data_IF_482165788071
#
_entry.id   IF_482165788071
#
_cell.length_a   1.000
_cell.length_b   1.000
_cell.length_c   1.000
_cell.angle_alpha   90.00
_cell.angle_beta   90.00
_cell.angle_gamma   90.00
#
_symmetry.space_group_name_H-M   'P 1'
#
loop_
_entity.id
_entity.type
_entity.pdbx_description
1 polymer ?
#
# COMPACT_ATOMS: atom_id res chain seq x y z
N UNK A 1 58.04 13.69 17.03
CA UNK A 1 57.92 15.30 16.41
C UNK A 1 55.91 15.01 15.61
N UNK A 2 55.06 15.92 16.46
CA UNK A 2 53.82 16.37 16.03
C UNK A 2 53.50 17.51 15.90
N UNK A 3 52.15 17.55 15.07
CA UNK A 3 51.68 18.81 14.89
C UNK A 3 51.59 19.25 13.66
N UNK A 4 51.18 19.66 13.05
CA UNK A 4 49.52 20.10 12.90
C UNK A 4 48.45 20.36 11.42
N UNK A 5 47.63 20.23 11.58
CA UNK A 5 46.44 20.89 10.53
C UNK A 5 45.55 21.86 10.84
N UNK A 6 45.94 22.57 9.82
CA UNK A 6 44.92 23.80 10.16
C UNK A 6 44.90 24.54 8.83
N UNK A 7 44.12 24.54 8.13
CA UNK A 7 42.56 25.43 7.49
C UNK A 7 43.05 26.56 6.77
N UNK A 8 42.71 26.35 4.75
CA UNK A 8 41.98 27.43 4.32
C UNK A 8 40.94 27.40 3.47
N UNK A 9 39.62 27.99 4.22
CA UNK A 9 38.20 27.30 2.83
C UNK A 9 37.99 28.32 2.57
N UNK A 10 38.16 28.26 1.08
CA UNK A 10 37.66 29.46 -0.05
C UNK A 10 36.39 29.10 -0.24
N UNK A 11 35.33 29.39 -0.14
CA UNK A 11 34.27 29.61 -0.85
C UNK A 11 33.65 30.40 -2.05
N UNK A 12 33.61 29.40 -2.74
CA UNK A 12 33.29 29.85 -4.36
C UNK A 12 31.89 29.86 -4.45
N UNK A 13 31.25 30.98 -4.26
CA UNK A 13 29.71 31.15 -4.30
C UNK A 13 29.73 31.90 -5.61
N UNK A 14 29.11 31.37 -7.09
CA UNK A 14 28.65 32.17 -7.99
C UNK A 14 27.40 31.68 -8.28
N UNK A 15 26.62 33.12 -8.37
CA UNK A 15 25.13 33.20 -8.78
C UNK A 15 25.19 32.38 -10.07
N UNK A 16 24.17 31.37 -10.22
CA UNK A 16 23.70 30.52 -11.94
C UNK A 16 22.35 31.61 -11.94
N UNK A 17 22.60 32.60 -12.44
CA UNK A 17 21.73 33.68 -13.13
C UNK A 17 21.56 34.48 -14.19
N UNK A 18 22.42 33.81 -15.08
CA UNK A 18 22.23 35.03 -15.75
C UNK A 18 22.16 34.39 -17.42
N UNK A 19 21.82 33.27 -17.39
CA UNK A 19 21.18 32.77 -18.70
C UNK A 19 19.42 32.51 -19.18
N UNK A 20 18.60 32.78 -17.85
CA UNK A 20 17.60 32.91 -17.95
C UNK A 20 16.76 34.01 -18.36
N UNK A 21 17.48 35.20 -18.19
CA UNK A 21 17.17 36.56 -18.79
C UNK A 21 17.50 36.58 -20.08
N UNK A 22 18.50 36.25 -20.80
CA UNK A 22 18.41 36.41 -22.21
C UNK A 22 17.60 36.11 -23.22
N UNK A 23 16.89 34.50 -23.00
CA UNK A 23 15.51 34.03 -23.62
C UNK A 23 14.73 34.93 -23.32
N UNK A 24 14.09 35.13 -22.46
CA UNK A 24 12.86 36.32 -22.18
C UNK A 24 13.30 37.70 -22.97
N UNK A 25 14.13 38.40 -23.21
CA UNK A 25 14.43 39.56 -23.96
C UNK A 25 14.11 39.28 -25.43
N UNK A 26 14.60 37.88 -26.03
CA UNK A 26 14.25 38.01 -27.50
C UNK A 26 12.78 37.44 -28.34
N UNK A 27 12.05 37.42 -27.47
CA UNK A 27 10.63 37.10 -28.07
C UNK A 27 10.01 38.61 -28.62
N UNK A 28 10.07 39.04 -30.13
CA UNK A 28 9.05 40.01 -29.86
C UNK A 28 7.90 40.52 -29.64
N UNK A 29 7.11 41.35 -29.08
CA UNK A 29 6.18 41.45 -28.37
C UNK A 29 4.41 41.69 -29.33
N UNK A 30 5.16 41.53 -30.39
CA UNK A 30 4.03 41.31 -31.66
C UNK A 30 4.53 39.98 -32.66
N UNK A 31 4.13 38.92 -31.86
CA UNK A 31 3.96 38.11 -32.55
C UNK A 31 2.97 38.40 -33.50
N UNK A 32 3.10 38.09 -34.58
CA UNK A 32 1.72 38.47 -35.62
C UNK A 32 0.94 37.29 -35.86
N UNK A 33 -0.67 37.73 -35.10
CA UNK A 33 -1.48 36.55 -35.01
C UNK A 33 -2.38 36.51 -36.26
N UNK A 34 -1.52 35.80 -37.25
CA UNK A 34 -2.05 34.99 -38.47
C UNK A 34 -1.11 33.79 -38.74
N UNK A 35 -1.26 32.82 -37.80
CA UNK A 35 -1.28 31.74 -38.10
C UNK A 35 -2.07 30.59 -37.73
N UNK A 36 -3.07 30.48 -38.62
CA UNK A 36 -4.99 30.31 -38.87
C UNK A 36 -4.58 28.41 -38.48
N UNK A 37 -4.41 28.60 -36.77
CA UNK A 37 -4.70 26.96 -36.06
C UNK A 37 -5.16 25.70 -37.11
N UNK A 38 -6.37 26.36 -37.69
CA UNK A 38 -7.13 25.47 -38.61
C UNK A 38 -6.65 24.98 -39.56
N UNK A 39 -5.40 25.44 -39.99
CA UNK A 39 -4.56 24.20 -40.79
C UNK A 39 -3.55 23.15 -40.22
N UNK A 40 -3.50 22.76 -38.87
CA UNK A 40 -2.48 22.24 -38.67
C UNK A 40 -3.33 21.07 -37.83
N UNK A 41 -4.37 21.46 -37.71
CA UNK A 41 -5.53 20.25 -37.17
C UNK A 41 -6.43 20.02 -37.96
N UNK A 42 -6.84 18.73 -38.50
CA UNK A 42 -8.15 18.20 -38.89
C UNK A 42 -8.63 17.97 -38.25
N UNK A 43 -9.82 18.20 -37.97
CA UNK A 43 -10.62 17.94 -36.58
C UNK A 43 -11.39 16.40 -37.23
N UNK A 44 -10.44 15.60 -37.00
CA UNK A 44 -11.24 14.06 -37.49
C UNK A 44 -12.47 14.00 -36.05
N UNK A 45 -13.45 13.74 -36.14
CA UNK A 45 -14.36 13.17 -35.26
C UNK A 45 -14.59 11.98 -36.16
N UNK A 46 -13.97 11.29 -35.12
CA UNK A 46 -14.29 9.72 -34.76
C UNK A 46 -14.64 9.77 -33.19
N UNK A 47 -15.74 9.65 -33.06
CA UNK A 47 -16.53 9.60 -32.22
C UNK A 47 -16.96 8.04 -32.35
N UNK A 48 -15.59 7.62 -31.03
CA UNK A 48 -16.36 6.10 -30.35
C UNK A 48 -16.77 6.52 -29.09
N UNK A 49 -18.15 5.97 -28.92
CA UNK A 49 -18.62 6.39 -27.49
C UNK A 49 -17.97 5.27 -26.31
N UNK A 50 -17.13 5.40 -25.94
CA UNK A 50 -17.07 4.80 -24.61
C UNK A 50 -18.01 4.97 -23.35
N UNK A 51 -19.34 4.27 -23.17
CA UNK A 51 -19.87 4.66 -22.68
C UNK A 51 -19.66 3.39 -21.17
N UNK A 52 -19.26 2.52 -21.33
CA UNK A 52 -19.05 1.38 -20.26
C UNK A 52 -18.03 1.39 -19.36
N UNK A 53 -17.15 2.54 -19.14
CA UNK A 53 -16.49 2.70 -18.31
C UNK A 53 -16.86 3.05 -16.84
N UNK A 54 -17.76 4.08 -17.07
CA UNK A 54 -18.01 4.85 -16.02
C UNK A 54 -18.93 3.84 -14.68
N UNK A 55 -19.97 2.67 -14.86
CA UNK A 55 -20.53 1.96 -14.28
C UNK A 55 -19.84 1.20 -13.15
N UNK A 56 -18.26 0.69 -13.69
CA UNK A 56 -17.78 -0.14 -12.72
C UNK A 56 -17.32 0.71 -12.04
N UNK A 57 -16.53 2.15 -12.50
CA UNK A 57 -15.85 3.43 -11.26
C UNK A 57 -16.46 3.34 -10.67
N UNK A 58 -18.21 3.39 -10.02
CA UNK A 58 -19.25 3.57 -9.15
C UNK A 58 -19.28 2.46 -8.20
N UNK A 59 -19.37 1.33 -8.64
CA UNK A 59 -19.40 0.28 -7.94
C UNK A 59 -18.36 -0.21 -6.85
N UNK A 60 -16.94 -0.22 -7.69
CA UNK A 60 -15.48 0.07 -6.74
C UNK A 60 -15.22 1.06 -5.75
N UNK A 61 -15.75 2.39 -5.39
CA UNK A 61 -15.68 2.96 -4.63
C UNK A 61 -16.70 2.53 -3.18
N UNK A 62 -17.02 1.71 -2.90
CA UNK A 62 -17.68 0.93 -1.96
C UNK A 62 -17.58 0.12 -0.99
N UNK A 63 -16.82 -0.41 -0.90
CA UNK A 63 -15.87 -1.80 -0.35
C UNK A 63 -14.94 -1.28 0.71
N UNK A 64 -16.14 -0.99 1.63
CA UNK A 64 -15.13 -1.16 2.91
C UNK A 64 -14.48 -2.24 3.17
N UNK A 65 -13.06 -2.14 3.12
CA UNK A 65 -12.14 -3.60 3.68
C UNK A 65 -12.06 -3.68 5.14
N UNK A 66 -13.04 -4.66 5.25
CA UNK A 66 -13.15 -4.62 6.57
C UNK A 66 -11.89 -5.10 7.43
N UNK A 67 -11.68 -4.35 8.51
CA UNK A 67 -10.08 -4.51 9.31
C UNK A 67 -10.54 -5.74 9.72
N UNK A 68 -9.50 -6.59 10.40
CA UNK A 68 -9.19 -7.62 11.66
C UNK A 68 -9.99 -6.80 12.80
N UNK A 69 -9.85 -5.44 13.33
CA UNK A 69 -9.78 -4.81 14.33
C UNK A 69 -11.33 -4.94 14.44
N UNK A 70 -11.86 -4.08 13.18
CA UNK A 70 -13.61 -4.26 12.67
C UNK A 70 -14.61 -5.48 13.22
N UNK A 71 -13.41 -6.36 12.20
CA UNK A 71 -14.38 -7.98 12.70
C UNK A 71 -14.02 -8.77 14.13
N UNK A 72 -13.30 -7.84 15.15
CA UNK A 72 -13.05 -8.25 16.53
C UNK A 72 -14.28 -7.91 17.26
N UNK A 73 -14.15 -6.76 16.85
CA UNK A 73 -15.29 -5.22 17.76
C UNK A 73 -16.68 -6.14 17.40
N UNK A 74 -16.94 -6.39 16.14
CA UNK A 74 -17.80 -7.24 16.18
C UNK A 74 -18.32 -8.23 16.67
N UNK A 75 -17.63 -9.09 16.80
CA UNK A 75 -17.64 -10.00 17.80
C UNK A 75 -18.04 -10.10 19.33
N UNK A 76 -17.41 -8.63 19.44
CA UNK A 76 -17.68 -8.35 21.09
C UNK A 76 -18.73 -7.89 21.57
N UNK A 77 -19.09 -7.15 20.26
CA UNK A 77 -20.44 -6.56 19.86
C UNK A 77 -21.38 -7.54 20.57
N UNK A 78 -21.08 -9.10 20.04
CA UNK A 78 -22.16 -10.04 19.99
C UNK A 78 -22.11 -10.79 21.39
N UNK A 79 -20.63 -10.64 22.10
CA UNK A 79 -20.27 -11.53 22.81
C UNK A 79 -20.73 -10.52 24.42
N UNK A 80 -21.89 -11.21 24.99
CA UNK A 80 -22.21 -10.95 26.64
C UNK A 80 -20.93 -10.65 27.55
N UNK A 81 -20.91 -9.20 27.87
CA UNK A 81 -19.82 -8.97 28.60
C UNK A 81 -20.41 -7.81 29.64
N UNK A 82 -19.08 -7.63 30.31
CA UNK A 82 -19.35 -6.14 31.40
C UNK A 82 -18.98 -4.85 30.65
N UNK A 83 -19.06 -3.82 31.12
CA UNK A 83 -19.07 -3.06 31.04
C UNK A 83 -17.35 -2.40 30.66
N UNK A 84 -17.00 -3.45 32.31
CA UNK A 84 -15.51 -3.36 32.84
C UNK A 84 -14.64 -4.18 31.49
N UNK A 85 -15.46 -5.70 31.30
CA UNK A 85 -14.81 -6.65 30.63
C UNK A 85 -14.87 -5.89 28.56
N UNK A 86 -15.45 -5.28 28.97
CA UNK A 86 -15.54 -4.54 27.03
C UNK A 86 -14.44 -3.35 27.02
N UNK A 87 -14.42 -2.55 27.81
CA UNK A 87 -13.37 -1.81 27.90
C UNK A 87 -11.69 -2.33 28.07
N UNK A 88 -11.83 -3.51 28.79
CA UNK A 88 -10.60 -3.98 28.48
C UNK A 88 -10.44 -4.89 27.42
N UNK A 89 -11.63 -5.19 26.88
CA UNK A 89 -11.54 -5.82 25.25
C UNK A 89 -11.15 -4.94 24.14
N UNK A 90 -11.87 -3.95 24.18
CA UNK A 90 -11.13 -3.03 23.55
C UNK A 90 -9.65 -2.82 23.36
N UNK A 91 -9.28 -2.50 24.38
CA UNK A 91 -7.69 -1.88 24.41
C UNK A 91 -6.74 -3.42 24.30
N UNK A 92 -7.70 -4.23 24.36
CA UNK A 92 -6.84 -5.61 23.51
C UNK A 92 -6.57 -5.80 21.94
N UNK A 93 -8.42 -5.34 21.37
CA UNK A 93 -8.33 -5.61 20.22
C UNK A 93 -7.54 -4.41 19.50
N UNK A 94 -7.46 -3.55 20.01
CA UNK A 94 -6.24 -2.35 19.47
C UNK A 94 -5.41 -2.62 19.88
N UNK A 95 -4.86 -3.48 20.62
CA UNK A 95 -3.49 -3.86 20.42
C UNK A 95 -2.99 -5.09 19.84
N UNK A 96 -3.79 -5.83 18.74
CA UNK A 96 -3.29 -6.55 17.68
C UNK A 96 -2.81 -5.89 16.80
N UNK A 97 -2.20 -6.39 16.13
CA UNK A 97 -1.86 -6.23 14.67
C UNK A 97 -2.42 -7.28 13.56
N UNK A 98 -2.40 -6.54 12.28
CA UNK A 98 -2.91 -7.23 11.00
C UNK A 98 -2.74 -8.94 10.82
N UNK A 99 -1.53 -9.39 11.65
CA UNK A 99 -1.40 -10.99 11.35
C UNK A 99 -2.13 -11.56 12.71
N UNK A 100 -2.63 -11.24 13.72
CA UNK A 100 -3.23 -11.24 14.96
C UNK A 100 -2.43 -11.70 15.67
N UNK A 101 -1.61 -10.82 15.87
CA UNK A 101 -0.39 -11.23 17.39
C UNK A 101 -0.76 -9.23 18.31
N UNK A 102 -0.64 -9.96 19.64
CA UNK A 102 -0.45 -9.01 20.93
C UNK A 102 0.99 -8.22 20.78
N UNK A 103 0.72 -6.79 20.54
CA UNK A 103 1.58 -6.10 20.18
C UNK A 103 2.39 -5.09 21.48
N UNK A 104 1.47 -5.35 22.32
CA UNK A 104 2.05 -5.22 23.77
C UNK A 104 1.60 -6.30 24.81
N UNK A 105 2.95 -6.26 25.86
CA UNK A 105 2.40 -7.19 26.95
C UNK A 105 1.31 -7.21 27.79
N UNK A 106 0.80 -7.69 28.55
CA UNK A 106 -0.61 -7.92 29.22
C UNK A 106 -0.44 -6.36 30.62
N UNK A 107 0.67 -6.82 30.96
CA UNK A 107 1.09 -5.42 32.08
C UNK A 107 1.06 -3.74 31.58
N UNK A 108 1.69 -3.63 30.48
CA UNK A 108 1.52 -2.42 29.35
C UNK A 108 -0.24 -2.54 28.55
N UNK A 109 -0.95 -3.07 29.04
CA UNK A 109 -2.54 -2.72 28.74
C UNK A 109 -2.76 -2.81 30.08
N UNK A 110 -2.44 -3.37 31.28
CA UNK A 110 -3.18 -2.78 32.17
C UNK A 110 -3.16 -1.91 32.64
N UNK A 111 -1.60 -1.29 32.56
CA UNK A 111 -1.35 0.20 33.08
C UNK A 111 -1.91 1.17 32.41
N UNK A 112 -2.06 0.87 30.72
CA UNK A 112 -2.93 1.70 30.04
C UNK A 112 -4.56 2.17 30.54
N UNK A 113 -4.91 1.20 31.34
CA UNK A 113 -6.29 0.84 31.71
C UNK A 113 -6.86 2.32 32.26
N UNK A 114 -7.74 2.71 32.78
CA UNK A 114 -8.32 3.71 33.61
C UNK A 114 -7.79 3.09 34.93
N UNK A 115 -7.32 3.84 36.03
CA UNK A 115 -7.40 3.44 37.44
C UNK A 115 -8.46 3.41 38.32
N UNK A 116 -9.42 4.06 37.93
CA UNK A 116 -10.83 4.33 38.69
C UNK A 116 -11.17 2.93 38.67
N UNK A 117 -11.53 2.28 37.97
CA UNK A 117 -11.88 0.58 37.46
C UNK A 117 -11.41 0.10 38.05
N UNK A 118 -10.42 -0.15 39.17
CA UNK A 118 -9.89 -1.22 39.79
C UNK A 118 -9.37 -1.95 39.17
N UNK A 119 -9.08 -2.71 38.19
CA UNK A 119 -9.33 -3.60 37.36
C UNK A 119 -7.90 -4.59 37.62
N UNK A 120 -8.15 -5.51 38.02
CA UNK A 120 -7.04 -6.70 38.44
C UNK A 120 -6.48 -7.17 37.28
N UNK A 121 -5.24 -7.59 37.33
CA UNK A 121 -4.46 -8.30 36.16
C UNK A 121 -4.79 -9.71 35.57
N UNK A 122 -5.62 -10.20 36.55
CA UNK A 122 -6.04 -11.35 36.20
C UNK A 122 -7.55 -11.15 35.65
N UNK A 123 -8.33 -10.12 35.67
CA UNK A 123 -9.46 -9.82 34.82
C UNK A 123 -9.12 -9.66 33.72
N UNK A 124 -7.32 -8.42 33.22
CA UNK A 124 -7.28 -8.54 31.64
C UNK A 124 -6.69 -10.30 31.09
N UNK A 125 -5.97 -10.92 31.56
CA UNK A 125 -6.18 -12.43 31.29
C UNK A 125 -6.94 -12.83 30.87
N UNK A 126 -8.43 -13.13 31.99
CA UNK A 126 -9.83 -13.81 31.59
C UNK A 126 -10.15 -13.13 30.32
N UNK A 127 -10.08 -11.88 29.85
CA UNK A 127 -10.89 -11.42 29.04
C UNK A 127 -9.78 -11.75 27.65
N UNK A 128 -8.63 -11.34 27.87
CA UNK A 128 -7.48 -12.02 26.77
C UNK A 128 -8.15 -13.34 26.10
N UNK A 129 -7.96 -14.22 27.32
CA UNK A 129 -8.27 -16.08 27.09
C UNK A 129 -9.79 -16.00 26.28
N UNK A 130 -10.31 -15.32 26.56
CA UNK A 130 -12.03 -15.13 26.05
C UNK A 130 -12.00 -14.11 24.52
N UNK A 131 -10.87 -13.30 24.18
CA UNK A 131 -10.82 -12.61 22.88
C UNK A 131 -10.14 -13.85 21.94
N UNK A 132 -9.18 -14.24 22.61
CA UNK A 132 -8.20 -15.52 21.90
C UNK A 132 -9.56 -16.79 21.04
N UNK A 133 -10.53 -16.99 21.49
CA UNK A 133 -11.56 -17.72 21.28
C UNK A 133 -12.58 -17.11 20.31
N UNK A 134 -12.00 -16.18 20.16
CA UNK A 134 -12.94 -15.43 18.56
C UNK A 134 -12.71 -16.18 17.35
N UNK A 135 -13.29 -15.63 15.71
CA UNK A 135 -12.87 -16.08 15.14
C UNK A 135 -11.84 -14.61 13.96
N UNK A 136 -10.96 -15.43 14.37
CA UNK A 136 -9.71 -16.45 14.17
C UNK A 136 -9.41 -16.91 14.85
N UNK A 137 -9.50 -18.07 14.83
CA UNK A 137 -9.10 -18.98 16.30
C UNK A 137 -7.53 -18.73 16.45
N UNK A 138 -6.78 -18.32 17.92
CA UNK A 138 -5.91 -18.37 17.97
C UNK A 138 -5.33 -16.60 18.06
N UNK A 139 -5.99 -15.64 17.94
CA UNK A 139 -5.68 -14.45 17.42
C UNK A 139 -5.25 -13.84 18.87
N UNK A 140 -4.70 -12.96 18.87
CA UNK A 140 -4.55 -11.86 20.41
C UNK A 140 -3.17 -12.82 20.95
N UNK A 141 -2.39 -13.79 20.49
CA UNK A 141 -1.24 -14.37 20.98
C UNK A 141 0.07 -13.53 21.22
N UNK A 142 0.86 -13.59 22.10
CA UNK A 142 1.75 -13.09 22.57
C UNK A 142 3.61 -13.87 21.81
N UNK A 143 2.84 -15.02 21.53
CA UNK A 143 4.32 -16.00 20.67
C UNK A 143 3.36 -17.00 19.97
N UNK A 144 4.21 -17.41 18.96
CA UNK A 144 3.56 -18.21 18.21
C UNK A 144 2.85 -19.93 18.21
N UNK A 145 4.01 -19.91 19.88
CA UNK A 145 3.71 -21.66 20.40
C UNK A 145 2.29 -21.24 21.27
N UNK A 146 1.97 -20.10 21.68
CA UNK A 146 0.58 -20.23 22.08
C UNK A 146 -0.26 -19.67 21.26
N UNK A 147 0.13 -19.16 20.08
CA UNK A 147 -1.24 -19.32 19.23
C UNK A 147 -1.38 -20.35 18.35
N UNK A 148 0.05 -21.92 18.55
CA UNK A 148 -0.46 -22.78 17.93
C UNK A 148 -1.54 -24.12 18.87
N UNK A 149 -1.39 -23.52 20.63
CA UNK A 149 -1.46 -24.26 21.49
C UNK A 149 -3.21 -23.65 21.72
N UNK A 150 -2.77 -22.54 21.83
CA UNK A 150 -4.67 -22.14 21.50
C UNK A 150 -5.60 -22.76 19.98
N UNK A 151 -5.53 -23.11 18.87
CA UNK A 151 -5.83 -23.40 18.31
C UNK A 151 -5.95 -24.97 18.34
N UNK A 152 -4.61 -25.98 18.86
CA UNK A 152 -4.69 -27.12 18.72
C UNK A 152 -5.92 -27.57 20.30
N UNK A 153 -5.91 -26.48 20.99
CA UNK A 153 -7.01 -26.81 22.31
C UNK A 153 -8.41 -26.91 22.18
N UNK A 154 -8.80 -26.39 21.59
CA UNK A 154 -10.30 -26.71 20.18
C UNK A 154 -10.20 -27.73 18.98
N UNK A 155 -9.16 -28.51 18.91
CA UNK A 155 -8.95 -29.71 18.01
C UNK A 155 -9.78 -30.70 19.00
N UNK A 156 -10.99 -30.99 19.43
CA UNK A 156 -11.76 -32.56 19.56
C UNK A 156 -11.74 -33.73 19.32
N UNK A 157 -10.50 -34.23 18.23
CA UNK A 157 -10.99 -35.42 17.57
C UNK A 157 -10.42 -36.61 18.63
N UNK A 158 -11.47 -37.75 18.89
CA UNK A 158 -10.72 -38.29 20.01
C UNK A 158 -9.53 -39.50 18.97
N UNK A 159 -9.80 -39.09 17.93
CA UNK A 159 -8.84 -40.83 17.35
C UNK A 159 -7.45 -40.51 17.10
N UNK A 160 -7.56 -38.73 16.82
CA UNK A 160 -5.94 -37.95 16.97
C UNK A 160 -5.83 -37.80 18.37
N UNK A 161 -6.53 -38.33 19.49
CA UNK A 161 -6.11 -37.68 20.39
C UNK A 161 -4.44 -37.39 21.16
N UNK A 162 -4.23 -38.58 21.11
CA UNK A 162 -2.44 -38.68 21.38
C UNK A 162 -1.71 -38.09 20.28
N UNK A 163 -1.42 -37.98 19.41
CA UNK A 163 -0.98 -37.02 18.20
C UNK A 163 -1.12 -35.75 18.69
N UNK A 164 -2.60 -35.23 18.86
CA UNK A 164 -2.39 -33.71 19.85
C UNK A 164 -2.05 -33.74 20.65
N UNK A 165 -1.72 -34.41 21.49
CA UNK A 165 -0.84 -34.41 22.88
C UNK A 165 0.43 -33.99 22.90
N UNK A 166 0.74 -34.92 21.68
CA UNK A 166 2.32 -34.95 21.04
C UNK A 166 2.56 -33.53 20.44
N UNK A 167 1.78 -33.45 19.54
CA UNK A 167 1.63 -31.91 18.83
C UNK A 167 1.96 -31.06 19.89
N UNK A 168 1.02 -30.76 21.14
CA UNK A 168 1.18 -29.41 22.72
C UNK A 168 2.34 -29.94 23.00
N UNK A 169 3.10 -31.18 23.17
CA UNK A 169 4.44 -30.78 23.75
C UNK A 169 5.84 -30.66 23.06
N UNK A 170 5.45 -31.01 21.75
CA UNK A 170 6.41 -30.38 20.45
C UNK A 170 6.27 -28.66 20.51
N UNK A 171 5.25 -28.27 20.38
CA UNK A 171 4.82 -26.64 20.01
C UNK A 171 5.48 -26.15 21.79
N UNK A 172 5.09 -26.75 22.63
CA UNK A 172 5.38 -26.20 23.81
C UNK A 172 7.29 -26.06 24.49
N UNK A 173 7.56 -27.37 23.63
CA UNK A 173 8.90 -27.29 24.38
C UNK A 173 9.96 -27.58 22.90
N UNK A 174 9.79 -27.75 21.77
CA UNK A 174 10.71 -28.09 20.74
C UNK A 174 10.33 -27.55 19.27
N UNK A 175 9.38 -26.64 19.57
CA UNK A 175 9.18 -25.51 18.29
C UNK A 175 10.72 -25.19 17.45
N UNK A 176 11.45 -24.96 18.32
CA UNK A 176 12.43 -24.09 17.44
C UNK A 176 13.29 -25.73 16.48
N UNK A 177 13.10 -26.86 17.24
CA UNK A 177 13.95 -28.08 16.30
C UNK A 177 12.85 -28.04 15.34
N UNK A 178 11.64 -27.99 15.31
CA UNK A 178 10.60 -28.37 14.32
C UNK A 178 10.47 -26.90 12.92
N UNK A 179 11.14 -26.20 13.54
CA UNK A 179 11.29 -25.02 12.67
C UNK A 179 12.89 -25.15 11.94
N UNK A 180 13.87 -26.03 12.23
CA UNK A 180 15.04 -26.57 11.39
C UNK A 180 14.84 -27.37 10.50
N UNK A 181 13.54 -28.04 11.18
CA UNK A 181 13.05 -29.76 10.42
C UNK A 181 14.37 -30.90 10.58
N UNK A 182 14.63 -30.53 12.29
CA UNK A 182 15.40 -31.53 12.75
C UNK A 182 14.71 -32.75 13.72
N UNK A 183 13.80 -33.30 12.75
CA UNK A 183 13.62 -34.47 12.86
C UNK A 183 14.18 -35.62 13.98
N UNK A 184 15.36 -35.83 13.74
CA UNK A 184 16.27 -36.93 13.99
C UNK A 184 16.62 -36.52 15.59
N UNK A 185 16.55 -35.23 16.20
CA UNK A 185 16.97 -34.75 18.03
C UNK A 185 15.46 -34.91 18.35
N UNK A 186 14.13 -34.56 17.41
CA UNK A 186 12.81 -34.70 17.72
C UNK A 186 12.48 -35.64 18.17
N UNK A 187 12.83 -36.71 17.42
CA UNK A 187 12.67 -38.08 18.05
C UNK A 187 13.29 -38.77 19.23
N UNK A 188 14.77 -38.26 19.28
CA UNK A 188 15.30 -38.31 20.51
C UNK A 188 14.60 -37.55 22.08
N UNK A 189 14.25 -36.68 21.60
CA UNK A 189 13.91 -35.79 22.83
C UNK A 189 12.35 -36.24 22.96
N UNK A 190 11.44 -36.17 22.10
CA UNK A 190 9.90 -36.89 22.51
C UNK A 190 9.85 -38.38 22.70
N UNK A 191 10.37 -38.91 22.09
CA UNK A 191 10.95 -40.61 22.48
C UNK A 191 9.87 -41.01 21.76
N UNK A 192 9.31 -40.44 20.41
CA UNK A 192 7.97 -40.87 19.25
C UNK A 192 8.68 -41.46 18.40
N UNK A 193 7.79 -42.34 17.82
CA UNK A 193 8.42 -43.08 16.80
C UNK A 193 7.92 -42.61 15.42
N UNK A 194 9.09 -42.70 14.27
CA UNK A 194 8.71 -41.91 12.90
C UNK A 194 7.37 -41.86 12.01
N UNK A 195 6.82 -42.76 12.16
CA UNK A 195 5.30 -42.77 12.35
C UNK A 195 4.51 -41.52 12.92
N UNK A 196 4.48 -41.78 14.21
CA UNK A 196 3.98 -40.77 14.91
C UNK A 196 4.33 -39.71 14.45
N UNK A 197 5.40 -39.22 14.61
CA UNK A 197 5.98 -37.99 14.31
C UNK A 197 5.56 -37.41 13.32
N UNK A 198 5.41 -38.57 12.25
CA UNK A 198 4.82 -37.74 10.30
C UNK A 198 3.45 -37.14 10.96
N UNK A 199 2.69 -37.79 11.44
CA UNK A 199 1.38 -37.60 11.64
C UNK A 199 0.91 -36.58 12.97
N UNK A 200 1.80 -36.68 13.55
CA UNK A 200 1.73 -34.80 14.76
C UNK A 200 2.28 -33.84 13.95
N UNK A 201 3.48 -33.79 12.86
CA UNK A 201 3.73 -32.62 11.99
C UNK A 201 2.59 -32.54 10.91
N UNK A 202 1.96 -33.58 10.58
CA UNK A 202 1.04 -33.20 9.35
C UNK A 202 -0.46 -32.51 10.17
N UNK A 203 -0.54 -32.64 11.38
CA UNK A 203 -1.26 -31.80 12.50
C UNK A 203 -0.63 -30.21 12.70
N UNK A 204 0.25 -30.64 12.93
CA UNK A 204 0.84 -29.03 13.03
C UNK A 204 0.49 -28.09 11.82
N UNK A 205 1.17 -28.78 10.90
CA UNK A 205 1.16 -28.20 9.27
C UNK A 205 -0.09 -27.44 9.21
N UNK A 206 -1.31 -28.54 9.49
CA UNK A 206 -2.61 -28.05 9.00
C UNK A 206 -3.17 -26.45 9.99
N UNK A 207 -2.60 -26.05 10.67
CA UNK A 207 -2.20 -25.03 11.93
C UNK A 207 -2.09 -23.35 11.22
N UNK A 208 -2.94 -23.01 11.20
CA UNK A 208 -2.74 -21.13 11.00
C UNK A 208 -1.38 -20.39 11.81
N UNK A 209 -0.50 -20.20 11.35
CA UNK A 209 0.50 -19.52 12.33
C UNK A 209 0.10 -17.79 12.17
N UNK A 210 -0.65 -17.55 11.60
CA UNK A 210 -1.04 -16.15 11.05
C UNK A 210 -2.49 -15.66 11.09
N UNK A 211 -3.94 -16.04 11.86
CA UNK A 211 -4.55 -16.01 11.87
C UNK A 211 -5.31 -14.59 11.14
N UNK A 212 -5.28 -13.78 11.73
CA UNK A 212 -5.58 -12.56 10.57
C UNK A 212 -5.01 -12.19 9.87
N UNK A 213 -4.30 -12.53 9.09
CA UNK A 213 -3.99 -12.06 7.71
C UNK A 213 -4.77 -12.68 6.48
N UNK A 214 -5.69 -13.53 7.20
CA UNK A 214 -6.85 -14.40 5.95
C UNK A 214 -7.69 -13.19 5.96
N UNK A 215 -8.10 -12.48 7.17
CA UNK A 215 -9.46 -11.47 7.42
C UNK A 215 -9.16 -10.19 6.76
N UNK A 216 -8.18 -9.76 6.72
CA UNK A 216 -7.44 -8.62 6.06
C UNK A 216 -6.24 -8.32 5.17
N UNK A 217 -6.65 -9.16 3.93
CA UNK A 217 -5.75 -9.17 3.11
C UNK A 217 -5.25 -7.96 3.00
N UNK A 218 -3.59 -8.20 2.87
CA UNK A 218 -2.85 -6.60 2.09
C UNK A 218 -3.13 -6.68 1.11
N UNK A 219 -3.59 -5.02 0.92
CA UNK A 219 -4.05 -4.83 -0.03
C UNK A 219 -2.44 -4.37 -0.79
N UNK A 220 -2.63 -5.02 -1.91
CA UNK A 220 -1.10 -5.05 -2.63
C UNK A 220 -1.52 -3.48 -3.86
N UNK A 221 -0.80 -2.44 -3.32
CA UNK A 221 -1.32 -1.60 -3.86
C UNK A 221 0.12 -1.14 -5.06
N UNK A 222 -0.63 -1.06 -6.22
CA UNK A 222 0.26 -1.36 -7.45
C UNK A 222 0.46 0.39 -7.65
N UNK A 223 1.84 0.44 -8.08
CA UNK A 223 2.31 1.72 -8.19
C UNK A 223 1.88 1.91 -10.00
N UNK A 224 1.31 2.65 -10.07
CA UNK A 224 1.02 3.32 -11.33
C UNK A 224 1.91 4.20 -12.02
N UNK A 225 2.80 2.94 -13.22
CA UNK A 225 4.18 3.94 -13.79
C UNK A 225 3.64 5.09 -15.10
N UNK A 226 4.05 6.03 -14.99
CA UNK A 226 4.25 6.62 -15.69
C UNK A 226 4.81 6.81 -17.81
N UNK A 227 5.75 5.93 -17.19
CA UNK A 227 5.97 5.08 -18.71
C UNK A 227 5.97 3.62 -18.81
N UNK A 228 6.03 2.77 -19.88
CA UNK A 228 5.69 1.28 -19.94
C UNK A 228 6.73 1.13 -21.10
N UNK A 229 7.17 0.22 -20.87
CA UNK A 229 8.51 -0.39 -21.82
C UNK A 229 8.30 -1.30 -22.48
N UNK A 230 7.89 -1.83 -23.51
CA UNK A 230 8.04 -3.15 -24.01
C UNK A 230 9.16 -3.81 -24.84
N UNK A 231 9.15 -4.80 -25.08
CA UNK A 231 9.98 -5.55 -26.06
C UNK A 231 9.03 -5.83 -27.56
N UNK A 232 9.49 -5.83 -28.73
CA UNK A 232 8.96 -5.69 -29.64
C UNK A 232 8.59 -7.44 -29.56
N UNK A 233 8.18 -8.25 -29.87
CA UNK A 233 8.02 -9.59 -30.98
C UNK A 233 8.84 -9.78 -32.19
N UNK A 234 9.79 -10.26 -32.16
CA UNK A 234 11.20 -10.31 -33.62
C UNK A 234 12.26 -9.71 -33.53
N UNK A 235 12.22 -8.74 -32.82
CA UNK A 235 13.32 -7.54 -33.12
C UNK A 235 13.68 -7.02 -31.75
N UNK A 236 15.08 -6.89 -31.61
CA UNK A 236 15.92 -6.83 -29.92
C UNK A 236 15.44 -5.09 -29.61
N UNK A 237 14.91 -4.92 -30.15
CA UNK A 237 14.01 -3.10 -29.73
C UNK A 237 13.08 -2.77 -29.29
N UNK A 238 13.04 -2.33 -27.58
CA UNK A 238 12.53 -1.39 -27.09
C UNK A 238 11.74 -0.72 -27.46
N UNK A 239 10.63 -0.72 -27.29
CA UNK A 239 9.74 0.57 -27.50
C UNK A 239 9.20 1.14 -26.37
N UNK A 240 9.06 2.45 -25.88
CA UNK A 240 9.01 3.26 -24.98
C UNK A 240 7.54 4.05 -25.22
N UNK A 241 6.53 4.04 -24.26
CA UNK A 241 4.96 4.52 -24.62
C UNK A 241 4.86 5.32 -23.31
N UNK A 242 3.98 6.02 -23.26
CA UNK A 242 3.15 6.83 -22.52
C UNK A 242 2.33 6.00 -21.59
N UNK A 243 2.01 6.20 -20.18
CA UNK A 243 0.53 5.64 -19.94
C UNK A 243 -0.64 6.51 -20.25
N UNK A 244 -1.82 6.00 -20.94
CA UNK A 244 -2.43 6.49 -21.75
C UNK A 244 -3.39 6.70 -20.06
N UNK A 245 -3.64 5.88 -19.39
CA UNK A 245 -4.41 5.93 -17.69
C UNK A 245 -3.76 7.21 -17.29
N UNK A 246 -2.60 7.54 -16.88
CA UNK A 246 -1.64 8.47 -16.37
C UNK A 246 -2.13 10.11 -17.23
N UNK A 247 -2.32 9.82 -17.81
CA UNK A 247 -2.23 11.19 -19.17
C UNK A 247 -3.57 12.13 -19.36
N UNK A 248 -4.00 13.58 -18.23
CA UNK A 248 -4.89 13.61 -18.48
C UNK A 248 -5.62 14.35 -19.91
N UNK A 249 -6.31 14.04 -20.62
CA UNK A 249 -7.02 14.34 -22.22
C UNK A 249 -7.74 16.00 -21.68
N UNK A 250 -6.87 16.98 -21.32
CA UNK A 250 -7.49 18.48 -21.94
C UNK A 250 -7.91 18.76 -23.11
N UNK A 251 -9.10 19.93 -23.12
CA UNK A 251 -9.33 20.03 -24.65
C UNK A 251 -10.22 21.59 -23.88
N UNK A 252 -9.82 22.70 -24.74
CA UNK A 252 -10.45 24.04 -24.52
C UNK A 252 -11.94 23.83 -25.21
N UNK A 253 -12.84 24.58 -24.55
CA UNK A 253 -14.43 24.51 -25.16
C UNK A 253 -14.68 25.47 -26.27
N UNK A 254 -14.53 25.03 -27.34
CA UNK A 254 -15.12 26.16 -28.59
C UNK A 254 -16.20 27.03 -28.17
N UNK A 255 -17.09 26.99 -27.53
CA UNK A 255 -18.11 27.82 -27.31
C UNK A 255 -17.90 28.97 -26.67
N UNK A 256 -16.52 28.66 -25.25
CA UNK A 256 -16.61 29.89 -24.41
C UNK A 256 -15.10 31.12 -25.26
N UNK A 257 -14.17 30.03 -26.55
CA UNK A 257 -13.39 30.55 -26.80
C UNK A 257 -14.23 31.15 -28.25
N UNK A 258 -15.09 31.19 -28.81
CA UNK A 258 -16.23 31.78 -29.59
C UNK A 258 -16.77 33.44 -29.15
N UNK A 259 -16.93 32.88 -27.77
CA UNK A 259 -17.56 34.33 -27.19
C UNK A 259 -16.18 35.50 -27.11
N UNK A 260 -15.10 35.11 -26.50
CA UNK A 260 -13.94 35.82 -26.91
C UNK A 260 -13.87 36.72 -28.04
N UNK A 261 -14.07 35.96 -29.30
CA UNK A 261 -14.02 36.39 -30.80
C UNK A 261 -15.20 37.15 -30.66
N UNK A 262 -16.07 37.59 -30.41
CA UNK A 262 -17.69 38.12 -30.86
C UNK A 262 -17.64 39.38 -29.72
N UNK A 263 -17.72 39.45 -28.45
CA UNK A 263 -17.16 40.63 -27.60
C UNK A 263 -16.53 42.04 -28.13
N UNK A 264 -16.92 43.01 -27.26
CA UNK A 264 -16.24 44.18 -27.29
C UNK A 264 -15.31 44.50 -26.29
N UNK A 265 -14.28 45.10 -26.54
CA UNK A 265 -13.28 46.02 -25.86
C UNK A 265 -13.62 45.93 -24.29
N UNK A 266 -14.71 45.25 -23.65
CA UNK A 266 -14.67 45.13 -22.13
C UNK A 266 -13.87 44.58 -21.18
N UNK A 267 -13.57 45.22 -19.89
CA UNK A 267 -12.63 44.81 -19.09
C UNK A 267 -13.09 43.28 -19.02
N UNK A 268 -14.09 42.66 -19.10
CA UNK A 268 -14.43 41.01 -19.06
C UNK A 268 -14.05 40.35 -20.27
N UNK A 269 -13.97 41.23 -21.42
CA UNK A 269 -13.52 40.28 -22.60
C UNK A 269 -11.76 40.44 -22.62
N UNK A 270 -11.47 41.12 -22.18
CA UNK A 270 -9.96 40.94 -21.67
C UNK A 270 -9.32 39.84 -20.57
N UNK A 271 -10.26 39.82 -19.70
CA UNK A 271 -10.03 38.84 -18.38
C UNK A 271 -10.48 37.38 -19.27
N UNK A 272 -11.38 37.31 -20.12
CA UNK A 272 -11.86 35.99 -20.88
C UNK A 272 -10.86 35.95 -21.97
N UNK A 273 -9.87 36.63 -22.49
CA UNK A 273 -8.76 36.59 -23.53
C UNK A 273 -7.63 35.87 -22.56
N UNK A 274 -7.17 36.53 -21.23
CA UNK A 274 -5.73 36.17 -20.50
C UNK A 274 -6.39 35.19 -20.60
N UNK A 275 -7.35 34.42 -19.77
CA UNK A 275 -7.45 33.10 -19.56
C UNK A 275 -7.55 32.13 -20.70
N UNK A 276 -8.46 32.25 -21.41
CA UNK A 276 -7.96 31.71 -22.90
C UNK A 276 -6.47 31.31 -22.96
N UNK A 277 -5.72 32.39 -23.07
CA UNK A 277 -4.33 32.46 -23.10
C UNK A 277 -3.32 31.35 -22.20
N UNK A 278 -3.67 31.41 -21.40
CA UNK A 278 -3.37 30.83 -20.24
C UNK A 278 -3.75 29.23 -20.07
N UNK A 279 -4.96 29.17 -20.49
CA UNK A 279 -5.04 27.88 -20.89
C UNK A 279 -4.19 27.09 -21.84
N UNK A 280 -4.21 27.77 -23.35
CA UNK A 280 -3.29 27.53 -24.15
C UNK A 280 -2.22 26.94 -24.21
N UNK A 281 -1.08 28.18 -22.92
CA UNK A 281 0.04 28.01 -22.86
C UNK A 281 0.37 26.88 -21.52
N UNK A 282 -0.85 26.53 -20.76
CA UNK A 282 -1.26 25.15 -19.66
C UNK A 282 -0.90 23.98 -20.88
N UNK A 283 -1.95 23.59 -21.80
CA UNK A 283 -1.81 22.43 -23.31
C UNK A 283 -0.61 22.74 -23.45
N UNK A 284 0.05 23.55 -24.16
CA UNK A 284 1.61 23.24 -24.62
C UNK A 284 2.43 22.93 -23.86
N UNK A 285 2.91 23.56 -22.21
CA UNK A 285 3.76 23.10 -21.16
C UNK A 285 3.22 21.50 -20.84
N UNK A 286 1.93 21.28 -20.62
CA UNK A 286 1.53 19.73 -20.73
C UNK A 286 2.32 18.90 -21.96
N UNK A 287 1.97 19.27 -22.70
CA UNK A 287 2.47 18.36 -24.02
C UNK A 287 4.34 18.57 -24.15
N UNK A 288 4.88 19.94 -24.05
CA UNK A 288 6.49 19.86 -23.70
C UNK A 288 6.74 18.99 -22.84
N UNK A 289 5.92 18.64 -21.60
CA UNK A 289 6.39 18.22 -20.42
C UNK A 289 6.33 16.35 -20.81
N UNK A 290 5.43 16.02 -21.31
CA UNK A 290 5.00 14.71 -22.26
C UNK A 290 6.07 14.57 -23.25
N UNK A 291 6.59 15.07 -23.76
CA UNK A 291 8.00 15.17 -25.04
C UNK A 291 8.90 14.76 -24.38
N UNK A 292 9.31 15.77 -23.06
CA UNK A 292 10.56 15.39 -22.76
C UNK A 292 10.69 14.22 -21.96
N UNK A 293 9.55 13.89 -21.18
CA UNK A 293 9.16 12.98 -20.46
C UNK A 293 9.76 11.65 -21.64
N UNK A 294 8.98 11.27 -22.76
CA UNK A 294 9.26 10.31 -23.46
C UNK A 294 10.70 10.56 -24.14
N UNK A 295 11.43 11.52 -24.26
CA UNK A 295 12.65 11.57 -25.11
C UNK A 295 13.89 10.63 -23.87
N UNK A 296 13.24 11.63 -22.18
CA UNK A 296 14.51 11.14 -21.28
C UNK A 296 13.79 9.40 -21.03
N UNK A 297 12.71 9.03 -20.57
CA UNK A 297 12.99 7.96 -20.92
C UNK A 297 13.12 6.72 -21.81
N UNK A 298 13.52 7.30 -22.95
CA UNK A 298 13.89 6.77 -24.21
C UNK A 298 15.36 6.56 -24.31
N UNK A 299 16.28 7.54 -23.83
CA UNK A 299 18.02 7.66 -23.57
C UNK A 299 18.45 6.76 -22.42
N UNK A 300 17.14 6.62 -21.32
CA UNK A 300 17.42 5.67 -19.90
C UNK A 300 17.42 4.40 -20.73
N UNK A 301 16.34 4.43 -21.57
CA UNK A 301 16.56 2.63 -21.87
C UNK A 301 17.69 2.57 -22.77
N UNK A 302 17.65 3.25 -23.51
CA UNK A 302 19.07 2.76 -24.47
C UNK A 302 20.26 3.16 -23.40
N UNK A 303 20.49 3.74 -22.55
CA UNK A 303 21.69 3.94 -21.48
C UNK A 303 21.72 2.13 -20.84
N UNK A 304 20.81 1.67 -20.74
CA UNK A 304 20.48 0.46 -19.45
C UNK A 304 20.37 -0.79 -20.54
N UNK A 305 20.35 -0.80 -21.55
CA UNK A 305 20.07 -1.84 -22.36
C UNK A 305 20.86 -3.29 -21.90
N UNK A 306 22.10 -3.20 -21.03
CA UNK A 306 22.82 -4.21 -20.54
C UNK A 306 22.01 -5.15 -19.57
N UNK A 307 21.15 -4.22 -18.66
CA UNK A 307 20.59 -4.27 -17.70
C UNK A 307 19.22 -5.16 -17.65
N UNK A 308 18.50 -5.03 -18.97
CA UNK A 308 17.08 -4.62 -19.20
C UNK A 308 16.72 -6.00 -19.94
#
# INVERSE_FOLDING_TARGET
EEEDRSFNRESNNQPLNGEEQSWQEQIPRDLAVDSEWDDIYPSNYSSTPSFESDFSEFESRNTTIDTLQDHLLWQLNLTPMSEQDKSIALSIIDAIDTNGMLTLDVESIHAGLDEELEIELDEVLAVLHRIQQFDPIGVGYCNLAECLLIQLSQYNNPEQAKHIQNAKLIISEHLNLLGHRDYAQLMRRTKLKESELIETISIIESLDPRPGANISPSSTTYIVPDVIVSKQAGNKTWRVELNPDTTPKLRINNNYASLVKKADSGAENNYLRDNLQEARWFIKSLQSRNETLMKVATRIVEHQRDFL
#
